data_IF_982828333396
#
_entry.id   IF_982828333396
#
_cell.length_a   1.000
_cell.length_b   1.000
_cell.length_c   1.000
_cell.angle_alpha   90.00
_cell.angle_beta   90.00
_cell.angle_gamma   90.00
#
_symmetry.space_group_name_H-M   'P 1'
#
loop_
_entity.id
_entity.type
_entity.pdbx_description
1 polymer ?
#
# COMPACT_ATOMS: atom_id res chain seq x y z
N UNK A 1 50.87 -45.64 -24.57
CA UNK A 1 50.43 -44.17 -25.27
C UNK A 1 48.53 -44.26 -24.32
N UNK A 2 47.70 -45.05 -24.70
CA UNK A 2 46.57 -45.11 -24.41
C UNK A 2 45.98 -44.59 -22.96
N UNK A 3 46.26 -45.38 -22.18
CA UNK A 3 46.50 -45.01 -20.80
C UNK A 3 46.35 -43.64 -20.55
N UNK A 4 47.97 -42.87 -20.85
CA UNK A 4 48.22 -41.57 -20.40
C UNK A 4 47.23 -40.91 -21.08
N UNK A 5 46.67 -41.07 -22.41
CA UNK A 5 45.54 -39.99 -23.03
C UNK A 5 43.99 -40.26 -22.40
N UNK A 6 43.66 -41.34 -21.49
CA UNK A 6 42.60 -40.92 -20.83
C UNK A 6 42.63 -40.64 -19.41
N UNK A 7 43.86 -40.77 -18.80
CA UNK A 7 44.84 -39.87 -17.77
C UNK A 7 44.44 -38.49 -17.50
N UNK A 8 44.94 -37.60 -18.88
CA UNK A 8 45.03 -36.03 -19.29
C UNK A 8 43.39 -36.00 -19.59
N UNK A 9 42.78 -36.91 -19.90
CA UNK A 9 41.31 -36.30 -19.95
C UNK A 9 40.34 -36.78 -18.60
N UNK A 10 40.94 -37.30 -17.82
CA UNK A 10 40.32 -37.59 -16.66
C UNK A 10 40.55 -36.09 -15.68
N UNK A 11 41.94 -35.89 -15.96
CA UNK A 11 42.41 -34.27 -14.55
C UNK A 11 41.83 -33.39 -15.97
N UNK A 12 41.80 -33.08 -16.98
CA UNK A 12 41.23 -32.02 -17.38
C UNK A 12 39.53 -31.81 -17.33
N UNK A 13 39.03 -33.31 -16.97
CA UNK A 13 37.52 -33.29 -16.66
C UNK A 13 37.13 -33.10 -15.09
N UNK A 14 38.35 -32.95 -13.75
CA UNK A 14 37.84 -32.79 -13.46
C UNK A 14 38.73 -31.52 -12.57
N UNK A 15 39.59 -31.19 -13.54
CA UNK A 15 39.93 -29.67 -13.34
C UNK A 15 38.91 -28.70 -13.51
N UNK A 16 38.26 -29.18 -14.61
CA UNK A 16 36.56 -27.98 -15.42
C UNK A 16 35.49 -28.19 -13.87
N UNK A 17 35.58 -29.50 -13.64
CA UNK A 17 34.75 -29.56 -12.73
C UNK A 17 35.02 -29.04 -11.31
N UNK A 18 35.78 -29.10 -10.64
CA UNK A 18 36.20 -28.11 -9.56
C UNK A 18 36.41 -27.13 -9.59
N UNK A 19 36.74 -26.33 -11.15
CA UNK A 19 36.80 -24.86 -11.53
C UNK A 19 35.28 -24.38 -11.18
N UNK A 20 33.79 -25.01 -11.89
CA UNK A 20 32.56 -25.16 -11.94
C UNK A 20 32.05 -24.83 -10.31
N UNK A 21 32.45 -25.84 -9.65
CA UNK A 21 32.40 -25.97 -7.90
C UNK A 21 32.64 -25.08 -7.20
N UNK A 22 33.94 -24.50 -7.54
CA UNK A 22 34.43 -23.26 -6.88
C UNK A 22 33.64 -22.26 -6.89
N UNK A 23 33.25 -21.61 -8.43
CA UNK A 23 32.90 -21.03 -9.19
C UNK A 23 31.81 -20.56 -8.12
N UNK A 24 31.08 -21.76 -8.15
CA UNK A 24 29.70 -21.62 -7.68
C UNK A 24 29.80 -21.08 -6.04
N UNK A 25 30.50 -21.52 -5.67
CA UNK A 25 30.76 -21.65 -3.85
C UNK A 25 31.58 -20.60 -3.25
N UNK A 26 32.25 -19.89 -3.98
CA UNK A 26 32.37 -18.39 -3.50
C UNK A 26 31.80 -16.99 -3.70
N UNK A 27 31.19 -16.99 -2.45
CA UNK A 27 29.62 -15.95 -2.48
C UNK A 27 30.23 -14.51 -3.13
N UNK A 28 29.74 -13.82 -4.28
CA UNK A 28 30.43 -12.95 -4.30
C UNK A 28 30.14 -11.56 -3.40
N UNK A 29 31.33 -10.85 -3.81
CA UNK A 29 30.93 -9.63 -2.69
C UNK A 29 29.95 -8.13 -3.11
N UNK A 30 29.27 -8.35 -1.74
CA UNK A 30 28.41 -7.72 -1.65
C UNK A 30 28.68 -6.22 -1.65
N UNK A 31 27.97 -5.41 -2.70
CA UNK A 31 27.67 -4.31 -3.01
C UNK A 31 26.65 -3.52 -2.47
N UNK A 32 27.08 -2.26 -1.67
CA UNK A 32 26.38 -1.55 -1.18
C UNK A 32 26.20 -0.39 -2.37
N UNK A 33 25.01 0.01 -2.37
CA UNK A 33 24.07 0.80 -3.81
C UNK A 33 24.96 2.08 -3.11
N UNK A 34 25.24 3.06 -2.47
CA UNK A 34 25.98 4.27 -2.37
C UNK A 34 27.75 4.00 -2.53
N UNK A 35 27.88 2.50 -2.67
CA UNK A 35 29.29 2.42 -3.26
C UNK A 35 29.55 2.00 -4.32
N UNK A 36 29.07 2.20 -5.35
CA UNK A 36 28.72 2.36 -7.11
C UNK A 36 29.32 3.34 -7.28
N UNK A 37 30.66 3.34 -8.10
CA UNK A 37 31.07 4.38 -8.69
C UNK A 37 31.12 4.06 -10.22
N UNK A 38 31.51 5.56 -11.30
CA UNK A 38 31.30 5.54 -12.61
C UNK A 38 32.44 4.48 -12.75
N UNK A 39 33.59 4.25 -12.62
CA UNK A 39 34.51 3.56 -13.07
C UNK A 39 34.20 1.36 -12.63
N UNK A 40 33.06 1.53 -11.69
CA UNK A 40 32.38 0.17 -11.73
C UNK A 40 31.59 -0.13 -13.24
N UNK A 41 31.34 0.96 -14.22
CA UNK A 41 30.37 0.58 -15.36
C UNK A 41 30.72 -0.83 -15.63
N UNK A 42 29.82 -1.48 -16.41
CA UNK A 42 30.09 -2.92 -16.87
C UNK A 42 30.53 -4.12 -15.43
N UNK A 43 30.40 -3.93 -14.48
CA UNK A 43 31.14 -4.72 -13.30
C UNK A 43 30.25 -5.48 -13.08
N UNK A 44 30.29 -6.77 -13.20
CA UNK A 44 29.43 -7.99 -12.22
C UNK A 44 28.99 -7.16 -10.67
N UNK A 45 27.78 -7.22 -10.29
CA UNK A 45 28.08 -7.18 -8.49
C UNK A 45 26.71 -7.81 -8.10
N UNK A 46 26.58 -7.80 -6.72
CA UNK A 46 25.50 -8.31 -6.28
C UNK A 46 25.30 -7.30 -5.05
N UNK A 47 23.76 -7.17 -5.36
CA UNK A 47 23.35 -6.14 -4.11
C UNK A 47 21.98 -6.48 -3.16
N UNK A 48 21.73 -6.77 -2.04
CA UNK A 48 20.92 -6.77 -0.96
C UNK A 48 19.82 -5.80 -0.92
N UNK A 49 18.93 -6.06 -0.61
CA UNK A 49 17.76 -4.56 -0.27
C UNK A 49 16.15 -4.93 -0.24
N UNK A 50 15.56 -4.08 0.03
CA UNK A 50 14.03 -3.95 -0.11
C UNK A 50 13.43 -3.56 -1.63
N UNK A 51 12.60 -3.94 -1.89
CA UNK A 51 11.43 -3.51 -2.71
C UNK A 51 10.95 -2.67 -2.37
N UNK A 52 11.14 -1.07 -2.78
CA UNK A 52 10.42 0.08 -2.33
C UNK A 52 9.19 0.15 -2.92
N UNK A 53 9.15 0.54 -4.30
CA UNK A 53 7.84 0.55 -5.42
C UNK A 53 7.28 -1.04 -5.86
N UNK A 54 6.15 -1.31 -6.72
CA UNK A 54 6.08 -1.83 -7.15
C UNK A 54 6.78 -2.17 -8.75
N UNK A 55 6.66 -3.22 -9.01
CA UNK A 55 7.63 -3.20 -10.54
C UNK A 55 6.63 -3.10 -11.60
N UNK A 56 7.64 -2.53 -12.28
CA UNK A 56 7.17 -2.14 -13.86
C UNK A 56 7.18 -3.47 -14.32
N UNK A 57 5.96 -4.38 -14.68
CA UNK A 57 6.16 -5.20 -15.21
C UNK A 57 5.59 -5.08 -16.99
N UNK A 58 5.88 -5.62 -18.37
CA UNK A 58 5.30 -5.13 -19.93
C UNK A 58 5.39 -6.97 -20.34
N UNK A 59 4.37 -7.79 -19.84
CA UNK A 59 4.01 -9.34 -20.28
C UNK A 59 4.07 -9.35 -21.85
N UNK A 60 3.67 -8.34 -22.51
CA UNK A 60 3.89 -8.01 -24.52
C UNK A 60 5.78 -8.08 -24.37
N UNK A 61 6.34 -6.87 -23.64
CA UNK A 61 7.56 -6.86 -24.19
C UNK A 61 8.44 -7.72 -23.80
N UNK A 62 7.98 -8.51 -22.35
CA UNK A 62 9.02 -9.76 -21.40
C UNK A 62 9.71 -8.93 -21.06
N UNK A 63 9.46 -7.76 -20.20
CA UNK A 63 10.39 -6.78 -19.73
C UNK A 63 10.23 -6.46 -17.97
N UNK A 64 11.12 -6.56 -17.30
CA UNK A 64 10.59 -6.18 -16.05
C UNK A 64 11.65 -5.10 -15.46
N UNK A 65 10.96 -3.99 -14.71
CA UNK A 65 12.16 -3.05 -13.83
C UNK A 65 11.16 -2.93 -12.55
N UNK A 66 12.31 -3.44 -11.85
CA UNK A 66 12.13 -3.20 -9.75
C UNK A 66 13.28 -1.89 -9.19
N UNK A 67 12.71 -1.46 -8.22
CA UNK A 67 13.76 -0.59 -7.26
C UNK A 67 14.48 -1.71 -6.19
N UNK A 68 15.81 -1.26 -5.49
CA UNK A 68 16.07 -2.09 -4.60
C UNK A 68 16.86 -1.10 -3.84
N UNK A 69 16.22 -0.52 -2.32
CA UNK A 69 16.80 0.23 -1.47
C UNK A 69 17.50 -0.71 -0.29
N UNK A 70 18.58 -0.10 -0.22
CA UNK A 70 19.68 -0.81 1.12
C UNK A 70 20.11 0.34 2.33
N UNK A 71 19.24 1.10 2.31
CA UNK A 71 19.46 2.16 3.05
C UNK A 71 20.49 2.78 3.42
N UNK A 72 21.58 2.95 1.81
CA UNK A 72 22.94 3.83 1.34
C UNK A 72 21.87 4.43 0.37
N UNK A 73 21.16 3.76 -0.72
CA UNK A 73 20.51 4.57 -2.07
C UNK A 73 19.51 3.63 -2.31
N UNK A 74 18.82 4.06 -3.50
CA UNK A 74 17.76 3.02 -4.75
C UNK A 74 18.77 2.50 -5.93
N UNK A 75 18.41 1.51 -6.21
CA UNK A 75 19.22 0.70 -7.51
C UNK A 75 17.93 0.34 -8.26
N UNK A 76 18.02 0.80 -9.83
CA UNK A 76 16.76 0.42 -10.33
C UNK A 76 17.60 -1.13 -10.87
N UNK A 77 16.30 -2.08 -10.94
CA UNK A 77 17.20 -3.30 -11.54
C UNK A 77 16.11 -3.77 -12.63
N UNK A 78 16.45 -4.01 -14.17
CA UNK A 78 15.88 -4.16 -15.19
C UNK A 78 16.27 -5.78 -15.48
N UNK A 79 15.52 -6.20 -16.39
CA UNK A 79 15.52 -7.84 -16.48
C UNK A 79 14.87 -8.17 -18.05
N UNK A 80 15.21 -8.90 -19.08
CA UNK A 80 14.74 -8.69 -20.56
C UNK A 80 13.90 -9.90 -20.61
N UNK A 81 13.87 -10.20 -21.91
CA UNK A 81 12.77 -11.42 -22.00
C UNK A 81 13.16 -12.67 -21.74
N UNK A 82 14.16 -13.14 -21.70
CA UNK A 82 14.50 -14.41 -21.66
C UNK A 82 14.94 -14.93 -19.72
N UNK A 83 15.03 -13.73 -19.24
CA UNK A 83 15.09 -13.69 -17.79
C UNK A 83 13.51 -13.21 -17.15
N UNK A 84 12.80 -12.29 -17.65
CA UNK A 84 11.26 -12.28 -17.45
C UNK A 84 10.56 -13.79 -17.12
N UNK A 85 10.80 -14.70 -18.76
CA UNK A 85 9.74 -15.72 -18.37
C UNK A 85 10.36 -16.42 -17.99
N UNK A 86 11.06 -16.53 -17.39
CA UNK A 86 11.66 -17.76 -16.04
C UNK A 86 11.07 -17.06 -14.63
N UNK A 87 11.49 -15.83 -14.64
CA UNK A 87 11.17 -15.67 -13.27
C UNK A 87 9.13 -15.62 -12.84
N UNK A 88 8.51 -15.63 -14.36
CA UNK A 88 7.09 -15.61 -14.67
C UNK A 88 6.74 -16.83 -13.93
N UNK A 89 7.44 -17.74 -14.75
CA UNK A 89 7.15 -19.50 -14.81
C UNK A 89 7.71 -19.84 -13.50
N UNK A 90 8.13 -19.70 -12.78
CA UNK A 90 8.77 -19.79 -11.37
C UNK A 90 8.01 -18.76 -9.86
N UNK A 91 7.44 -18.03 -10.74
CA UNK A 91 6.34 -17.10 -10.04
C UNK A 91 7.13 -16.31 -8.75
N UNK A 92 8.53 -16.23 -9.52
CA UNK A 92 9.81 -14.42 -8.83
C UNK A 92 9.48 -13.52 -9.26
N UNK A 93 8.23 -13.10 -9.01
CA UNK A 93 8.51 -11.24 -8.97
C UNK A 93 8.55 -10.79 -8.31
N UNK A 94 9.46 -9.78 -7.75
CA UNK A 94 9.63 -9.04 -6.70
C UNK A 94 8.62 -8.51 -6.27
N UNK A 95 7.75 -8.29 -5.55
CA UNK A 95 6.62 -7.30 -4.84
C UNK A 95 6.94 -6.56 -3.63
N UNK A 96 6.64 -5.08 -3.76
CA UNK A 96 7.15 -3.98 -2.40
C UNK A 96 7.02 -5.03 -0.92
N UNK A 97 8.46 -4.52 -0.43
CA UNK A 97 8.19 -5.05 1.21
C UNK A 97 8.97 -6.65 1.27
N UNK A 98 9.12 -7.26 -0.16
CA UNK A 98 9.98 -8.14 -0.02
C UNK A 98 11.36 -8.11 -0.01
N UNK A 99 12.48 -8.73 0.51
CA UNK A 99 13.51 -8.95 0.94
C UNK A 99 14.39 -9.79 -0.70
N UNK A 100 15.33 -8.97 -1.37
CA UNK A 100 15.74 -9.05 -3.01
C UNK A 100 17.35 -9.14 -2.36
N UNK A 101 18.19 -10.33 -3.21
CA UNK A 101 19.32 -10.27 -3.52
C UNK A 101 19.47 -10.61 -4.92
N UNK A 102 20.25 -9.61 -5.71
CA UNK A 102 20.32 -9.29 -7.04
C UNK A 102 21.89 -9.29 -7.64
N UNK A 103 22.07 -10.38 -8.31
CA UNK A 103 23.40 -10.24 -9.27
C UNK A 103 23.08 -10.02 -10.78
N UNK A 104 23.66 -9.36 -11.07
CA UNK A 104 23.53 -8.86 -12.46
C UNK A 104 25.13 -7.48 -12.79
N UNK A 105 25.01 -7.01 -13.77
CA UNK A 105 25.68 -6.42 -14.43
C UNK A 105 25.34 -5.15 -13.97
N UNK A 106 25.99 -4.25 -14.01
CA UNK A 106 26.12 -2.92 -13.40
C UNK A 106 25.99 -2.04 -15.06
N UNK A 107 24.96 -1.04 -15.06
CA UNK A 107 25.26 0.43 -16.14
C UNK A 107 25.14 0.98 -15.81
N UNK A 108 26.04 2.26 -15.93
CA UNK A 108 25.78 3.88 -15.99
C UNK A 108 25.90 4.61 -16.62
N UNK A 109 24.55 5.29 -16.59
CA UNK A 109 24.90 6.44 -17.77
C UNK A 109 23.94 7.60 -17.15
N UNK A 110 24.91 8.98 -17.83
CA UNK A 110 24.57 10.33 -17.12
C UNK A 110 24.85 10.12 -15.89
N UNK A 111 25.51 9.44 -15.07
CA UNK A 111 25.87 9.36 -13.36
C UNK A 111 24.01 8.47 -12.57
N UNK A 112 23.84 7.92 -13.60
CA UNK A 112 22.42 7.18 -13.00
C UNK A 112 23.05 5.58 -13.12
N UNK A 113 23.60 4.78 -11.65
CA UNK A 113 23.35 3.49 -12.17
C UNK A 113 22.23 2.86 -11.94
N UNK A 114 22.53 1.80 -12.89
CA UNK A 114 21.00 0.83 -12.83
C UNK A 114 22.04 -0.93 -12.95
N UNK A 115 21.38 -1.87 -12.86
CA UNK A 115 21.53 -3.21 -12.62
C UNK A 115 20.64 -4.21 -13.66
N UNK A 116 21.43 -4.49 -14.54
CA UNK A 116 20.86 -5.28 -15.21
C UNK A 116 21.01 -6.81 -14.78
N UNK A 117 19.52 -7.50 -14.31
CA UNK A 117 19.49 -8.84 -14.00
C UNK A 117 19.84 -9.99 -15.23
N UNK A 118 21.15 -10.47 -15.11
CA UNK A 118 21.25 -11.14 -16.60
C UNK A 118 20.70 -13.00 -16.95
N UNK A 119 20.60 -13.26 -15.14
CA UNK A 119 19.72 -14.65 -14.98
C UNK A 119 18.67 -14.90 -14.02
N UNK A 120 18.05 -15.52 -14.23
CA UNK A 120 16.90 -15.81 -13.41
C UNK A 120 17.48 -16.31 -11.65
N UNK A 121 18.35 -16.99 -11.78
CA UNK A 121 19.03 -17.43 -10.56
C UNK A 121 19.84 -16.70 -9.84
N UNK A 122 20.44 -15.11 -10.78
CA UNK A 122 20.66 -14.11 -10.17
C UNK A 122 19.62 -13.33 -8.95
N UNK A 123 18.38 -13.59 -8.68
CA UNK A 123 17.31 -13.09 -8.04
C UNK A 123 16.76 -13.75 -7.08
N UNK A 124 17.33 -13.94 -5.88
CA UNK A 124 16.85 -14.08 -4.50
C UNK A 124 15.37 -13.31 -4.13
N UNK A 125 14.27 -14.04 -3.56
CA UNK A 125 13.62 -13.35 -3.44
C UNK A 125 12.99 -13.89 -2.02
N UNK A 126 12.51 -13.10 -0.78
CA UNK A 126 12.24 -13.65 0.46
C UNK A 126 11.22 -12.43 1.09
N UNK A 127 9.92 -13.44 0.87
CA UNK A 127 8.92 -12.57 1.57
C UNK A 127 8.63 -12.16 3.00
N UNK A 128 9.22 -11.59 3.94
CA UNK A 128 8.81 -11.63 4.95
C UNK A 128 7.50 -11.38 5.60
N UNK A 129 7.28 -11.92 6.86
CA UNK A 129 5.97 -11.79 7.20
C UNK A 129 5.42 -10.62 7.68
N UNK A 130 4.16 -9.86 7.28
CA UNK A 130 3.59 -8.98 7.76
C UNK A 130 3.21 -8.70 9.00
N UNK A 131 3.90 -7.57 9.70
CA UNK A 131 3.69 -6.83 11.51
C UNK A 131 2.33 -6.63 11.10
N UNK A 132 1.08 -6.70 12.11
CA UNK A 132 0.04 -6.31 11.91
C UNK A 132 0.22 -4.82 13.01
N UNK A 133 -0.34 -4.11 11.99
CA UNK A 133 -0.20 -2.62 12.61
C UNK A 133 -1.94 -1.92 12.45
N UNK A 134 -2.00 -0.94 13.38
CA UNK A 134 -2.94 -0.01 12.80
C UNK A 134 -2.50 1.19 12.09
N UNK A 135 -3.57 2.09 11.30
CA UNK A 135 -3.40 3.29 10.38
C UNK A 135 -2.51 3.67 11.05
N UNK A 136 -2.94 4.40 11.90
CA UNK A 136 -2.53 5.54 12.79
C UNK A 136 -1.21 4.99 13.36
N UNK A 137 0.01 3.83 13.38
CA UNK A 137 0.94 3.74 13.28
C UNK A 137 2.12 3.89 11.90
N UNK A 138 1.34 4.02 11.22
CA UNK A 138 1.85 3.76 9.63
C UNK A 138 2.99 4.83 9.08
N UNK A 139 2.67 6.69 9.72
CA UNK A 139 3.81 7.13 10.23
C UNK A 139 4.94 7.03 10.59
N UNK A 140 5.08 6.02 11.83
CA UNK A 140 6.12 5.46 12.45
C UNK A 140 6.72 4.53 11.99
N UNK A 141 6.53 3.61 11.04
CA UNK A 141 6.79 2.86 10.82
C UNK A 141 8.30 3.04 9.58
N UNK A 142 8.86 2.06 9.20
CA UNK A 142 10.28 1.92 8.51
C UNK A 142 9.49 2.05 7.00
N UNK A 143 10.33 2.51 6.28
CA UNK A 143 10.26 2.03 4.62
C UNK A 143 10.92 1.16 4.60
N UNK A 144 9.80 0.22 3.35
CA UNK A 144 9.75 -1.30 2.93
C UNK A 144 9.96 -2.05 4.42
N UNK A 145 9.39 -1.77 5.12
CA UNK A 145 8.88 -2.66 6.52
C UNK A 145 7.18 -3.31 5.72
N UNK A 146 7.07 -4.65 5.71
CA UNK A 146 5.92 -5.32 5.58
C UNK A 146 5.27 -5.05 6.52
N UNK A 147 3.48 -4.83 6.21
CA UNK A 147 2.68 -4.67 7.48
C UNK A 147 1.41 -4.83 6.78
N UNK A 148 0.43 -5.43 7.63
CA UNK A 148 -0.90 -6.10 7.77
C UNK A 148 -1.71 -4.60 8.34
N UNK A 149 -2.65 -4.04 7.92
CA UNK A 149 -3.24 -3.06 8.65
C UNK A 149 -4.93 -3.16 7.69
N UNK A 150 -6.02 -1.98 8.26
CA UNK A 150 -7.07 -2.21 7.92
C UNK A 150 -7.54 -0.68 7.55
N UNK A 151 -8.98 -0.47 7.01
CA UNK A 151 -9.20 0.93 6.67
C UNK A 151 -10.29 1.08 6.27
N UNK A 152 -11.81 1.78 5.86
CA UNK A 152 -12.09 1.96 5.39
C UNK A 152 -12.42 2.73 4.23
N UNK A 153 -12.50 2.49 2.93
CA UNK A 153 -12.08 3.33 1.71
C UNK A 153 -13.02 4.53 1.68
N UNK A 154 -12.41 5.65 1.71
CA UNK A 154 -13.03 6.95 1.06
C UNK A 154 -12.73 7.79 0.28
N UNK A 155 -11.98 6.92 -0.66
CA UNK A 155 -11.83 7.70 -2.20
C UNK A 155 -11.00 6.18 -3.17
N UNK A 156 -11.72 6.23 -3.97
CA UNK A 156 -10.56 5.45 -5.60
C UNK A 156 -10.16 6.92 -6.39
N UNK A 157 -8.93 6.52 -7.03
CA UNK A 157 -8.77 6.90 -8.11
C UNK A 157 -7.46 6.30 -8.66
N UNK A 158 -7.02 6.63 -9.92
CA UNK A 158 -6.54 6.47 -10.92
C UNK A 158 -5.10 7.32 -11.03
N UNK A 159 -4.26 6.87 -10.95
CA UNK A 159 -3.05 7.93 -11.07
C UNK A 159 -2.36 6.99 -12.39
N UNK A 160 -2.68 8.21 -13.78
CA UNK A 160 -2.41 7.03 -15.18
C UNK A 160 -3.37 6.19 -15.00
N UNK A 161 -3.15 4.76 -16.24
CA UNK A 161 -3.34 3.95 -16.61
C UNK A 161 -2.73 2.58 -15.87
N UNK A 162 -1.84 2.58 -14.88
CA UNK A 162 -1.01 2.06 -14.05
C UNK A 162 -1.21 1.58 -12.78
N UNK A 163 -1.91 2.60 -12.45
CA UNK A 163 -1.85 2.86 -10.91
C UNK A 163 -3.30 3.07 -10.30
N UNK A 164 -3.67 2.25 -9.21
CA UNK A 164 -5.37 2.46 -8.66
C UNK A 164 -4.43 3.25 -6.82
N UNK A 165 -4.87 4.10 -6.46
CA UNK A 165 -5.14 4.81 -5.16
C UNK A 165 -6.39 4.89 -4.26
N UNK A 166 -6.67 4.21 -3.15
CA UNK A 166 -7.20 3.88 -2.55
C UNK A 166 -6.82 4.97 -1.44
N UNK A 167 -7.71 6.03 -1.25
CA UNK A 167 -7.19 6.81 0.02
C UNK A 167 -8.20 6.28 1.44
N UNK A 168 -8.07 5.69 2.65
CA UNK A 168 -8.16 4.75 3.43
C UNK A 168 -8.47 5.32 5.02
N UNK A 169 -9.39 5.06 5.72
CA UNK A 169 -9.33 5.85 7.26
C UNK A 169 -9.63 5.03 7.99
N UNK A 170 -9.31 4.99 9.27
CA UNK A 170 -9.67 4.29 10.59
C UNK A 170 -9.30 5.13 11.46
N UNK A 171 -10.65 5.51 11.84
CA UNK A 171 -10.72 6.75 12.64
C UNK A 171 -9.95 7.94 12.46
N UNK A 172 -9.32 9.12 12.67
CA UNK A 172 -8.12 9.95 12.92
C UNK A 172 -7.13 9.82 12.12
N UNK A 173 -7.07 8.47 11.61
CA UNK A 173 -5.66 7.94 10.88
C UNK A 173 -6.35 7.68 9.34
N UNK A 174 -5.67 8.33 8.42
CA UNK A 174 -6.21 8.39 7.01
C UNK A 174 -4.81 7.83 6.17
N UNK A 175 -4.52 6.88 5.02
CA UNK A 175 -3.39 6.90 4.41
C UNK A 175 -4.16 6.60 3.19
N UNK A 176 -2.90 6.75 2.31
CA UNK A 176 -3.18 5.90 0.93
C UNK A 176 -2.46 4.75 0.79
N UNK A 177 -3.61 3.45 0.26
CA UNK A 177 -2.97 2.64 -0.77
C UNK A 177 -3.11 2.18 -1.95
N UNK A 178 -1.36 1.92 -2.28
CA UNK A 178 -1.57 1.78 -3.76
C UNK A 178 -1.10 0.74 -4.35
N UNK A 179 -1.99 0.57 -5.84
CA UNK A 179 -2.09 -0.97 -6.10
C UNK A 179 -1.40 -0.45 -7.84
N UNK A 180 -1.07 -1.78 -8.01
CA UNK A 180 -0.61 -1.73 -9.25
C UNK A 180 -1.72 -1.96 -10.13
N UNK A 181 -1.63 -1.92 -11.30
CA UNK A 181 -2.67 -2.67 -12.38
C UNK A 181 -1.81 -3.32 -13.32
N UNK A 182 -0.67 -3.43 -13.55
CA UNK A 182 0.72 -3.91 -14.13
C UNK A 182 0.59 -5.97 -13.78
N UNK A 183 0.19 -5.77 -12.88
CA UNK A 183 0.28 -7.14 -11.73
C UNK A 183 -0.52 -7.87 -11.55
N UNK A 184 -1.67 -8.28 -12.24
CA UNK A 184 -3.58 -8.80 -12.11
C UNK A 184 -2.91 -10.45 -11.55
N UNK A 185 -1.63 -11.10 -12.14
CA UNK A 185 -1.07 -12.41 -11.71
C UNK A 185 -0.89 -12.63 -10.13
N UNK A 186 -0.41 -11.42 -10.24
CA UNK A 186 0.07 -11.58 -8.65
C UNK A 186 -0.62 -10.97 -7.82
N UNK A 187 -1.21 -9.44 -7.34
CA UNK A 187 -1.94 -8.80 -7.09
C UNK A 187 -3.32 -9.18 -7.51
N UNK A 188 -4.25 -9.54 -7.21
CA UNK A 188 -5.52 -9.61 -7.10
C UNK A 188 -6.55 -8.51 -6.38
N UNK A 189 -7.43 -7.77 -7.07
CA UNK A 189 -7.96 -6.63 -7.06
C UNK A 189 -9.66 -7.25 -6.74
N UNK A 190 -9.97 -7.04 -5.32
CA UNK A 190 -11.54 -7.49 -5.33
C UNK A 190 -12.11 -6.15 -6.48
N UNK A 191 -12.97 -6.16 -6.37
CA UNK A 191 -14.47 -4.73 -6.80
C UNK A 191 -14.58 -4.45 -5.54
N UNK A 192 -13.70 -3.16 -5.15
CA UNK A 192 -14.18 -2.33 -4.26
C UNK A 192 -14.81 -1.21 -4.65
N UNK A 193 -15.86 -0.93 -3.23
CA UNK A 193 -16.63 0.28 -3.25
C UNK A 193 -16.35 1.29 -2.29
N UNK A 194 -16.81 2.59 -2.15
CA UNK A 194 -16.48 3.53 -1.18
C UNK A 194 -17.38 2.92 -0.37
N UNK A 195 -17.00 3.07 0.83
CA UNK A 195 -17.12 2.55 1.85
C UNK A 195 -16.85 1.15 3.18
N UNK A 196 -16.28 0.70 2.17
CA UNK A 196 -16.42 -0.63 1.74
C UNK A 196 -14.61 -0.90 3.08
N UNK A 197 -14.79 -1.97 3.96
CA UNK A 197 -13.53 -1.96 4.82
C UNK A 197 -12.66 -3.01 4.27
N UNK A 198 -11.24 -2.83 4.53
CA UNK A 198 -10.30 -3.71 3.22
C UNK A 198 -9.26 -3.49 4.49
N UNK A 199 -8.94 -5.28 4.28
CA UNK A 199 -7.32 -5.53 4.83
C UNK A 199 -6.44 -5.14 3.66
N UNK A 200 -5.04 -4.73 4.34
CA UNK A 200 -4.26 -4.90 3.23
C UNK A 200 -2.47 -5.70 3.68
N UNK A 201 -2.42 -5.96 3.09
CA UNK A 201 -0.89 -6.56 2.97
C UNK A 201 -0.38 -5.58 2.22
N UNK A 202 1.03 -5.48 2.46
CA UNK A 202 1.87 -4.35 2.06
C UNK A 202 3.00 -3.93 2.23
N UNK A 203 4.15 -3.22 1.57
CA UNK A 203 4.66 -2.38 2.42
C UNK A 203 5.01 -1.19 2.46
N UNK A 204 5.30 -0.64 3.47
CA UNK A 204 5.18 1.12 3.63
C UNK A 204 6.54 1.61 2.54
N UNK A 205 5.55 2.80 1.93
CA UNK A 205 6.35 3.46 0.81
C UNK A 205 6.00 5.04 1.19
N UNK A 206 6.63 5.81 0.76
CA UNK A 206 6.84 7.20 0.89
C UNK A 206 6.16 7.54 -0.38
N UNK A 207 5.01 8.57 -0.62
CA UNK A 207 5.32 9.68 -1.93
C UNK A 207 4.98 10.95 -1.20
N UNK A 208 5.69 11.93 -1.91
CA UNK A 208 6.03 13.92 -1.09
C UNK A 208 5.95 13.62 0.34
N UNK A 209 6.27 13.19 1.00
CA UNK A 209 7.04 12.90 2.37
C UNK A 209 5.60 12.19 3.14
N UNK A 210 4.33 11.84 2.52
CA UNK A 210 3.64 10.83 2.94
C UNK A 210 3.84 9.29 2.63
N UNK A 211 3.37 9.00 4.22
CA UNK A 211 3.53 7.36 4.16
C UNK A 211 2.45 7.04 3.23
N UNK A 212 2.93 5.78 2.66
CA UNK A 212 1.38 5.26 2.22
C UNK A 212 1.96 3.46 1.95
N UNK A 213 0.25 2.58 2.09
CA UNK A 213 0.95 1.01 1.92
C UNK A 213 0.76 0.93 0.37
N UNK A 214 2.04 0.59 -0.07
CA UNK A 214 2.03 -0.10 -1.65
C UNK A 214 1.76 -1.99 -1.24
N UNK A 215 0.33 -1.94 -1.53
CA UNK A 215 -0.42 -3.28 -1.50
C UNK A 215 0.15 -4.57 -2.23
N UNK A 216 0.44 -5.40 -1.61
CA UNK A 216 0.70 -6.51 -2.25
C UNK A 216 -0.48 -7.75 -2.65
N UNK A 217 -1.43 -7.53 -1.28
CA UNK A 217 -2.33 -7.97 -1.34
C UNK A 217 -3.69 -7.34 -0.72
N UNK A 218 -4.83 -7.72 -1.00
CA UNK A 218 -5.75 -6.70 -0.38
C UNK A 218 -7.18 -7.39 -0.48
N UNK A 219 -8.28 -7.99 0.82
CA UNK A 219 -8.80 -8.42 0.66
C UNK A 219 -10.20 -7.35 1.35
N UNK A 220 -11.83 -7.81 1.22
CA UNK A 220 -12.61 -6.79 1.72
C UNK A 220 -12.58 -7.49 3.63
N UNK A 221 -12.29 -6.56 4.22
CA UNK A 221 -12.70 -7.17 5.75
C UNK A 221 -13.92 -6.59 6.05
N UNK A 222 -14.59 -7.37 7.04
CA UNK A 222 -15.69 -6.75 8.11
C UNK A 222 -15.16 -5.61 8.80
N UNK A 223 -16.44 -4.49 8.69
CA UNK A 223 -16.40 -3.17 9.24
C UNK A 223 -15.77 -3.58 10.50
N UNK A 224 -14.61 -3.34 11.26
CA UNK A 224 -13.80 -2.96 12.38
C UNK A 224 -14.81 -1.43 12.77
N UNK A 225 -15.47 -2.08 13.77
CA UNK A 225 -16.44 -0.65 14.73
C UNK A 225 -15.06 -0.61 15.69
N UNK A 226 -14.24 0.28 15.60
CA UNK A 226 -13.30 0.82 16.51
C UNK A 226 -14.62 1.78 17.59
N UNK A 227 -14.43 0.70 18.24
CA UNK A 227 -14.90 1.17 19.68
C UNK A 227 -14.17 1.84 20.34
N UNK A 228 -14.70 3.02 20.14
CA UNK A 228 -13.83 4.87 20.88
C UNK A 228 -14.16 5.84 20.55
N UNK A 229 -14.78 5.82 19.24
CA UNK A 229 -15.20 7.35 18.38
C UNK A 229 -16.54 7.39 18.66
N UNK A 230 -17.79 6.89 19.34
CA UNK A 230 -19.19 6.87 19.48
C UNK A 230 -18.88 7.82 21.03
N UNK A 231 -19.62 8.75 21.15
CA UNK A 231 -19.64 9.68 22.11
C UNK A 231 -20.81 10.60 22.69
N UNK A 232 -20.95 10.87 23.98
CA UNK A 232 -22.33 11.57 24.36
C UNK A 232 -21.65 13.31 23.23
N UNK A 233 -22.86 13.87 23.30
CA UNK A 233 -23.02 14.55 22.27
C UNK A 233 -22.40 16.35 23.06
N UNK A 234 -22.86 15.95 24.72
CA UNK A 234 -22.45 17.40 25.78
C UNK A 234 -20.70 16.83 25.77
N UNK A 235 -20.07 15.92 25.40
CA UNK A 235 -18.46 15.92 25.23
C UNK A 235 -17.90 16.73 23.94
N UNK A 236 -18.79 17.05 23.01
CA UNK A 236 -17.87 17.99 21.79
C UNK A 236 -17.59 18.97 21.98
N UNK A 237 -16.82 19.41 21.96
CA UNK A 237 -15.77 20.79 22.00
C UNK A 237 -15.06 20.67 21.52
N UNK A 238 -14.41 22.18 21.62
CA UNK A 238 -13.00 22.92 21.21
C UNK A 238 -12.02 21.84 20.89
N UNK A 239 -11.72 20.89 21.96
CA UNK A 239 -10.55 20.37 22.22
C UNK A 239 -10.49 19.08 21.20
N UNK A 240 -11.80 18.46 20.59
CA UNK A 240 -12.13 17.48 19.50
C UNK A 240 -12.03 18.26 18.41
N UNK A 241 -11.51 19.29 17.47
CA UNK A 241 -11.52 20.12 17.00
C UNK A 241 -11.00 19.23 15.57
N UNK A 242 -11.26 18.73 14.29
CA UNK A 242 -10.81 17.89 13.28
C UNK A 242 -10.40 16.44 13.85
N UNK A 243 -11.19 16.26 14.82
CA UNK A 243 -11.06 14.98 15.03
C UNK A 243 -12.19 13.59 14.10
N UNK A 244 -11.80 12.62 13.91
CA UNK A 244 -13.11 12.07 13.88
C UNK A 244 -13.82 11.32 14.84
N UNK A 245 -15.26 11.91 15.44
CA UNK A 245 -16.12 11.13 16.21
C UNK A 245 -16.90 10.53 15.89
N UNK A 246 -18.18 9.70 16.55
CA UNK A 246 -19.26 9.18 16.37
C UNK A 246 -20.50 10.01 17.29
N UNK A 247 -22.12 10.26 16.58
CA UNK A 247 -22.78 10.21 17.65
C UNK A 247 -23.81 9.37 17.51
N UNK A 248 -24.08 9.23 18.43
CA UNK A 248 -25.93 8.97 18.16
C UNK A 248 -27.26 9.47 18.73
N UNK A 249 -28.16 10.10 18.15
CA UNK A 249 -29.85 10.54 18.49
C UNK A 249 -30.62 10.52 17.94
N UNK A 250 -31.68 11.29 18.06
CA UNK A 250 -32.81 11.64 17.35
C UNK A 250 -32.31 12.64 16.05
N UNK A 251 -33.52 12.79 15.30
CA UNK A 251 -33.18 13.66 14.23
C UNK A 251 -34.35 14.79 15.24
N UNK A 252 -33.41 15.96 15.20
CA UNK A 252 -34.82 17.17 16.11
C UNK A 252 -35.20 17.93 15.13
N UNK A 253 -34.22 18.40 14.07
CA UNK A 253 -34.54 19.68 12.93
C UNK A 253 -33.98 18.96 11.64
N UNK A 254 -34.60 19.26 10.34
CA UNK A 254 -34.32 18.78 9.01
C UNK A 254 -34.38 19.86 8.17
N UNK A 255 -33.14 20.80 7.88
CA UNK A 255 -33.49 22.04 7.04
C UNK A 255 -32.40 21.86 6.05
N UNK A 256 -32.68 21.78 4.48
CA UNK A 256 -32.46 21.73 3.62
C UNK A 256 -31.21 23.65 3.24
N UNK A 257 -30.14 23.72 2.74
CA UNK A 257 -29.34 24.79 2.10
C UNK A 257 -29.11 24.65 0.74
N UNK A 258 -28.31 25.50 0.08
CA UNK A 258 -27.68 25.35 -1.42
C UNK A 258 -27.35 24.31 -1.77
N UNK A 259 -26.40 23.83 -0.95
CA UNK A 259 -25.67 22.87 -1.11
C UNK A 259 -25.77 21.16 -0.52
N UNK A 260 -27.14 21.24 -0.11
CA UNK A 260 -26.83 20.04 0.94
C UNK A 260 -28.41 19.78 1.99
N UNK A 261 -27.91 19.06 3.25
CA UNK A 261 -29.05 19.31 4.26
C UNK A 261 -28.71 19.70 5.42
N UNK A 262 -28.87 20.30 6.26
CA UNK A 262 -28.56 20.52 7.88
C UNK A 262 -29.60 19.81 8.34
N UNK A 263 -29.18 18.65 9.56
CA UNK A 263 -29.87 17.73 10.56
C UNK A 263 -29.69 18.52 12.24
N UNK A 264 -30.26 18.58 13.06
CA UNK A 264 -29.82 18.90 14.27
C UNK A 264 -29.94 17.30 14.55
N UNK A 265 -29.15 17.07 15.24
CA UNK A 265 -29.32 15.47 16.03
C UNK A 265 -29.71 15.69 17.62
N UNK A 266 -30.10 15.31 18.44
CA UNK A 266 -30.08 15.41 19.65
C UNK A 266 -30.28 14.10 20.19
N UNK A 267 -28.92 14.02 21.58
CA UNK A 267 -29.03 12.11 22.20
C UNK A 267 -29.72 12.04 23.63
N UNK A 268 -29.42 11.05 24.20
CA UNK A 268 -29.94 10.78 25.52
C UNK A 268 -29.74 11.82 26.61
N UNK A 269 -28.70 12.53 26.50
CA UNK A 269 -28.62 13.43 27.75
C UNK A 269 -29.14 14.81 27.05
N UNK A 270 -30.13 15.17 25.89
CA UNK A 270 -30.58 16.83 25.30
C UNK A 270 -29.54 17.30 25.34
N UNK A 271 -28.21 17.17 25.11
CA UNK A 271 -26.87 18.04 23.79
C UNK A 271 -27.45 17.62 22.81
N UNK A 272 -27.36 18.63 22.11
CA UNK A 272 -27.57 18.80 20.24
C UNK A 272 -26.68 19.25 19.40
N UNK A 273 -26.38 18.56 18.43
CA UNK A 273 -25.53 19.02 17.48
C UNK A 273 -25.95 19.05 16.05
N UNK A 274 -24.83 19.61 15.57
CA UNK A 274 -25.55 20.26 13.50
C UNK A 274 -24.74 19.20 13.03
N UNK A 275 -25.20 18.51 12.27
CA UNK A 275 -24.64 17.54 11.30
C UNK A 275 -24.69 18.22 9.92
N UNK A 276 -23.97 18.05 8.88
CA UNK A 276 -24.42 19.37 7.53
C UNK A 276 -23.51 17.83 6.73
N UNK A 277 -24.67 17.57 5.62
CA UNK A 277 -24.44 16.78 4.74
C UNK A 277 -24.46 17.65 3.57
N UNK A 278 -23.32 17.40 3.26
CA UNK A 278 -23.26 18.18 1.60
C UNK A 278 -24.02 17.12 0.52
N UNK A 279 -24.51 17.71 -0.84
CA UNK A 279 -24.92 16.83 -1.59
C UNK A 279 -24.80 15.56 -2.13
N UNK A 280 -23.18 15.41 -2.04
CA UNK A 280 -22.32 14.28 -2.27
C UNK A 280 -22.87 13.22 -1.22
N UNK A 281 -23.08 13.70 0.01
CA UNK A 281 -23.41 12.31 0.92
C UNK A 281 -25.20 12.48 1.14
N UNK A 282 -25.69 13.58 1.26
CA UNK A 282 -27.41 13.76 1.16
C UNK A 282 -27.52 13.15 0.02
N UNK A 283 -27.44 13.10 -1.67
CA UNK A 283 -27.97 12.35 -2.03
C UNK A 283 -27.77 10.81 -2.46
N UNK A 284 -26.36 10.91 -1.75
CA UNK A 284 -26.06 9.03 -1.56
C UNK A 284 -27.06 8.28 -0.67
N UNK A 285 -27.40 8.88 0.28
CA UNK A 285 -28.31 8.33 1.54
C UNK A 285 -29.39 7.32 1.01
N UNK A 286 -29.17 6.66 0.78
CA UNK A 286 -30.63 5.37 0.82
C UNK A 286 -31.55 5.77 1.46
N UNK A 287 -32.04 6.29 2.64
CA UNK A 287 -32.86 6.91 3.24
C UNK A 287 -33.25 8.58 3.16
N UNK A 288 -32.53 9.31 2.13
CA UNK A 288 -32.18 10.74 2.71
C UNK A 288 -34.07 11.28 2.10
N UNK A 289 -34.78 10.65 1.26
CA UNK A 289 -36.04 11.04 1.14
C UNK A 289 -37.29 10.67 2.09
N UNK A 290 -36.97 9.87 2.98
CA UNK A 290 -37.61 9.09 4.06
C UNK A 290 -37.83 9.61 5.75
N UNK A 291 -36.24 10.32 5.69
CA UNK A 291 -35.59 10.53 6.95
C UNK A 291 -36.39 11.81 7.55
N UNK A 292 -37.14 11.67 8.55
CA UNK A 292 -37.78 12.70 9.18
C UNK A 292 -37.00 13.12 11.10
N UNK A 293 -37.87 14.05 11.37
CA UNK A 293 -38.01 14.62 12.36
C UNK A 293 -38.44 12.85 13.63
N UNK A 294 -37.38 12.69 14.38
CA UNK A 294 -37.75 11.69 15.22
C UNK A 294 -37.23 10.67 15.06
N UNK A 295 -36.66 10.57 13.77
CA UNK A 295 -35.83 9.59 13.30
C UNK A 295 -34.29 8.87 14.13
N UNK A 296 -34.35 8.01 14.25
CA UNK A 296 -32.92 7.80 15.32
C UNK A 296 -32.03 7.07 14.16
N UNK A 297 -30.48 8.25 14.41
CA UNK A 297 -29.27 8.04 13.49
C UNK A 297 -28.24 7.80 14.51
N UNK A 298 -27.35 7.29 14.12
CA UNK A 298 -25.92 7.07 14.02
C UNK A 298 -25.13 7.80 12.94
N UNK A 299 -24.46 9.15 13.40
CA UNK A 299 -23.68 9.71 12.34
C UNK A 299 -22.35 10.14 12.57
N UNK A 300 -21.27 9.28 12.21
CA UNK A 300 -19.45 9.54 12.18
C UNK A 300 -19.01 10.85 11.37
N UNK A 301 -18.18 11.38 11.73
CA UNK A 301 -17.79 12.85 10.58
C UNK A 301 -16.75 13.46 11.41
N UNK A 302 -16.14 14.10 10.83
CA UNK A 302 -14.87 15.32 11.37
C UNK A 302 -15.97 16.18 11.77
N UNK A 303 -15.18 16.42 13.17
CA UNK A 303 -15.81 17.52 14.29
C UNK A 303 -15.38 18.90 14.14
N UNK A 304 -15.70 19.68 13.26
CA UNK A 304 -15.22 20.96 12.86
C UNK A 304 -15.60 22.31 13.33
N UNK A 305 -15.56 23.35 13.35
CA UNK A 305 -16.14 25.02 13.29
C UNK A 305 -16.58 25.90 12.40
N UNK A 306 -17.68 25.84 11.88
CA UNK A 306 -18.52 27.32 11.19
C UNK A 306 -18.92 27.69 11.93
N UNK A 307 -18.42 29.46 11.56
CA UNK A 307 -19.31 30.47 12.20
C UNK A 307 -19.42 30.62 14.19
N UNK A 308 -18.43 29.53 14.79
CA UNK A 308 -18.45 29.61 16.19
C UNK A 308 -19.58 28.90 16.45
N UNK A 309 -19.96 27.38 15.98
CA UNK A 309 -20.62 26.94 15.88
C UNK A 309 -19.87 25.16 15.73
N UNK A 310 -19.89 24.47 16.33
CA UNK A 310 -19.34 22.81 16.25
C UNK A 310 -20.23 22.07 15.45
N UNK A 311 -19.71 21.50 14.14
CA UNK A 311 -20.45 21.15 13.45
C UNK A 311 -19.78 19.28 13.09
N UNK A 312 -20.76 18.89 13.19
CA UNK A 312 -20.26 17.37 12.57
C UNK A 312 -20.68 16.81 11.47
N UNK A 313 -19.25 16.78 10.03
CA UNK A 313 -19.01 16.35 8.72
C UNK A 313 -18.92 15.14 8.08
N UNK A 314 -20.03 14.25 8.39
CA UNK A 314 -19.64 13.03 7.50
C UNK A 314 -19.10 13.00 6.29
N UNK A 315 -18.50 12.25 5.55
CA UNK A 315 -17.21 12.08 4.68
C UNK A 315 -18.63 11.28 3.40
N UNK A 316 -19.47 10.25 3.89
CA UNK A 316 -20.08 9.24 2.65
C UNK A 316 -20.97 8.80 3.08
N UNK A 317 -21.70 8.64 2.35
CA UNK A 317 -23.21 8.20 2.85
C UNK A 317 -23.03 6.93 4.22
N UNK A 318 -21.99 6.43 4.01
CA UNK A 318 -21.92 4.77 4.84
C UNK A 318 -21.69 5.51 6.54
N UNK A 319 -21.50 6.85 6.48
CA UNK A 319 -20.79 7.55 7.62
C UNK A 319 -22.35 7.43 8.39
N UNK A 320 -23.70 7.59 7.89
CA UNK A 320 -25.21 7.92 8.24
C UNK A 320 -26.07 6.72 8.02
N UNK A 321 -26.20 6.26 9.66
CA UNK A 321 -27.20 5.14 9.24
C UNK A 321 -28.18 5.31 10.32
N UNK A 322 -29.64 4.61 10.02
CA UNK A 322 -30.54 4.80 11.15
C UNK A 322 -30.04 3.87 11.99
N UNK A 323 -30.73 3.98 13.10
CA UNK A 323 -30.33 3.41 14.08
C UNK A 323 -30.86 2.17 14.56
N UNK A 324 -31.86 1.55 13.79
CA UNK A 324 -33.28 0.96 13.99
C UNK A 324 -32.50 -0.35 12.74
N UNK A 325 -31.33 0.21 12.00
CA UNK A 325 -30.46 -1.06 10.77
C UNK A 325 -29.99 -2.15 11.56
N UNK A 326 -30.42 -3.17 11.28
CA UNK A 326 -29.29 -4.05 11.63
C UNK A 326 -28.19 -4.06 10.53
#
# INVERSE_FOLDING_TARGET
MRLLKALTLLLAASSVVALIVASRATPRPLTAIAAVQPAMNFGYVRIEGVVTAHPALSEQDKFLSFRVWDASGELRVTAYRAVVERLLAERRIPLPGDRVGVEGTLRIRDDEPSLILNAAEGLTVETPPAATINLAALDGTALGERIHTAGQVRRIRSAGDRLRILSVRDGDATADVVLSLDLPAFIAVPQLTLGEWISVTGAVGEYRGAKQVLAAHIEKAGATTTAGHFRPIAELGDHLLGRWVGVEGVVSDLRPFKQGMRLDVTDASGASIVVVMFDSVWQMLPFSTTLSVDDPVRVEGELTEYRGQIELLPELSVDVKLANTP
#
